data_IF_228533836861
#
_entry.id   IF_228533836861
#
_cell.length_a   1.000
_cell.length_b   1.000
_cell.length_c   1.000
_cell.angle_alpha   90.00
_cell.angle_beta   90.00
_cell.angle_gamma   90.00
#
_symmetry.space_group_name_H-M   'P 1'
#
loop_
_entity.id
_entity.type
_entity.pdbx_description
1 polymer ?
#
# COMPACT_ATOMS: atom_id res chain seq x y z
N UNK A 1 -0.76 -11.21 7.89
CA UNK A 1 -2.14 -12.09 8.62
C UNK A 1 -2.84 -11.48 9.23
N UNK A 2 -4.08 -11.27 9.60
CA UNK A 2 -4.63 -10.51 11.08
C UNK A 2 -4.97 -11.92 11.88
N UNK A 3 -5.09 -11.96 13.01
CA UNK A 3 -5.90 -12.68 13.82
C UNK A 3 -7.72 -12.92 13.81
N UNK A 4 -8.33 -13.59 14.27
CA UNK A 4 -9.27 -13.86 13.94
C UNK A 4 -10.43 -13.43 14.77
N UNK A 5 -9.84 -12.43 16.24
CA UNK A 5 -10.41 -11.64 16.89
C UNK A 5 -10.11 -10.06 16.53
N UNK A 6 -9.61 -10.13 15.35
CA UNK A 6 -8.85 -8.54 14.76
C UNK A 6 -8.10 -7.89 15.32
N UNK A 7 -7.75 -8.42 16.78
CA UNK A 7 -7.24 -7.86 17.55
C UNK A 7 -5.42 -7.41 17.14
N UNK A 8 -4.79 -8.03 16.17
CA UNK A 8 -3.89 -7.80 16.08
C UNK A 8 -3.34 -8.00 14.33
N UNK A 9 -2.69 -7.65 13.78
CA UNK A 9 -2.00 -7.95 12.96
C UNK A 9 -0.77 -7.82 12.35
N UNK A 10 -0.21 -8.60 11.51
CA UNK A 10 1.10 -9.21 11.59
C UNK A 10 2.08 -8.94 10.27
N UNK A 11 3.13 -8.68 9.46
CA UNK A 11 3.66 -9.69 7.90
C UNK A 11 4.92 -10.21 8.36
N UNK A 12 4.52 -11.64 7.77
CA UNK A 12 5.27 -12.91 8.23
C UNK A 12 6.13 -13.29 7.41
N UNK A 13 7.69 -13.11 6.87
CA UNK A 13 8.55 -13.49 5.99
C UNK A 13 8.46 -15.19 5.76
N UNK A 14 8.30 -16.21 4.73
CA UNK A 14 8.69 -17.41 4.86
C UNK A 14 9.88 -17.68 3.79
N UNK A 15 11.06 -18.84 3.99
CA UNK A 15 11.39 -19.06 3.05
C UNK A 15 11.46 -20.59 2.91
N UNK A 16 10.87 -21.06 1.79
CA UNK A 16 9.84 -22.44 1.54
C UNK A 16 8.59 -22.04 2.72
N UNK A 17 8.41 -23.24 3.75
CA UNK A 17 7.80 -23.23 4.60
C UNK A 17 8.29 -22.81 5.95
N UNK A 18 9.45 -22.25 6.15
CA UNK A 18 9.90 -21.96 7.49
C UNK A 18 9.56 -20.55 7.69
N UNK A 19 9.39 -20.16 8.74
CA UNK A 19 8.85 -18.79 9.32
C UNK A 19 10.26 -17.81 9.45
N UNK A 20 10.88 -16.88 8.77
CA UNK A 20 11.80 -15.98 9.06
C UNK A 20 12.17 -14.67 9.48
N UNK A 21 11.13 -14.39 9.69
CA UNK A 21 10.86 -12.58 10.14
C UNK A 21 9.08 -12.35 10.67
N UNK A 22 8.75 -12.24 12.12
CA UNK A 22 7.66 -11.81 11.87
C UNK A 22 8.01 -10.34 12.66
N UNK A 23 7.17 -9.40 11.72
CA UNK A 23 7.22 -7.78 11.61
C UNK A 23 5.50 -7.74 12.70
N UNK A 24 5.66 -7.24 13.64
CA UNK A 24 4.16 -6.71 14.72
C UNK A 24 4.11 -5.03 14.96
N UNK A 25 5.21 -5.14 15.65
CA UNK A 25 5.84 -3.98 16.35
C UNK A 25 6.97 -3.08 16.11
N UNK A 26 7.12 -2.11 16.38
CA UNK A 26 7.75 -1.15 16.05
C UNK A 26 8.77 -0.47 17.47
N UNK A 27 9.75 0.19 16.94
CA UNK A 27 10.91 -0.05 18.21
C UNK A 27 10.77 0.22 19.05
N UNK A 28 9.12 1.01 19.69
CA UNK A 28 8.65 1.32 20.58
C UNK A 28 7.49 0.73 21.41
N UNK A 29 7.19 -0.33 20.54
CA UNK A 29 6.40 -1.43 21.17
C UNK A 29 4.98 -1.66 20.39
N UNK A 30 5.18 -0.76 19.98
CA UNK A 30 3.31 -0.03 19.45
C UNK A 30 3.37 -0.99 18.21
N UNK A 31 2.11 -1.15 17.93
CA UNK A 31 1.78 -2.19 16.38
C UNK A 31 2.09 -1.40 15.66
N UNK A 32 2.75 -1.94 14.03
CA UNK A 32 2.96 -1.24 12.90
C UNK A 32 1.71 -0.97 11.58
N UNK A 33 0.86 -2.27 12.23
CA UNK A 33 -0.35 -1.92 11.12
C UNK A 33 -1.57 -2.31 12.39
N UNK A 34 -2.78 -1.54 11.48
CA UNK A 34 -3.98 -1.34 12.31
C UNK A 34 -4.50 -2.82 12.97
N UNK A 35 -5.10 -2.87 14.10
CA UNK A 35 -5.89 -4.21 14.80
C UNK A 35 -7.17 -4.06 14.47
N UNK A 36 -7.44 -4.60 13.36
CA UNK A 36 -8.84 -4.99 12.37
C UNK A 36 -8.45 -5.89 11.57
N UNK A 37 -9.70 -5.88 11.27
CA UNK A 37 -10.36 -7.48 10.10
C UNK A 37 -10.44 -6.68 8.72
N UNK A 38 -9.71 -5.45 8.42
CA UNK A 38 -9.80 -4.80 7.08
C UNK A 38 -8.56 -4.99 6.19
N UNK A 39 -8.96 -5.29 5.29
CA UNK A 39 -7.89 -6.16 4.60
C UNK A 39 -6.79 -5.63 4.14
N UNK A 40 -5.35 -5.81 4.37
CA UNK A 40 -4.38 -4.90 4.20
C UNK A 40 -3.47 -5.92 2.96
N UNK A 41 -3.19 -5.43 1.61
CA UNK A 41 -2.81 -5.52 0.61
C UNK A 41 -1.24 -5.27 0.96
N UNK A 42 -0.24 -6.18 0.19
CA UNK A 42 0.99 -5.97 0.38
C UNK A 42 1.81 -6.24 -1.04
N UNK A 43 2.99 -5.40 -0.72
CA UNK A 43 4.22 -5.58 -1.98
C UNK A 43 5.48 -5.60 -1.34
N UNK A 44 6.62 -6.10 -2.11
CA UNK A 44 8.02 -5.64 -1.72
C UNK A 44 8.57 -4.91 -2.76
N UNK A 45 9.22 -3.74 -2.56
CA UNK A 45 10.14 -3.14 -3.66
C UNK A 45 11.25 -3.24 -3.53
N UNK A 46 12.32 -2.91 -4.75
CA UNK A 46 13.44 -3.29 -4.99
C UNK A 46 14.48 -2.84 -4.40
N UNK A 47 14.04 -2.34 -2.70
CA UNK A 47 14.56 -2.02 -1.69
C UNK A 47 14.64 -2.95 -0.48
N UNK A 48 13.67 -4.24 -0.68
CA UNK A 48 13.54 -4.70 -0.19
C UNK A 48 12.29 -4.38 1.03
N UNK A 49 11.91 -3.17 1.27
CA UNK A 49 10.84 -2.87 2.42
C UNK A 49 9.69 -3.72 1.51
N UNK A 50 8.85 -3.67 2.50
CA UNK A 50 7.65 -4.09 2.68
C UNK A 50 6.88 -3.06 2.69
N UNK A 51 6.01 -2.75 1.88
CA UNK A 51 4.94 -1.78 1.47
C UNK A 51 3.36 -2.14 1.97
N UNK A 52 2.77 -1.75 2.61
CA UNK A 52 1.49 -2.45 3.35
C UNK A 52 0.49 -1.30 2.92
N UNK A 53 -0.74 -1.30 1.79
CA UNK A 53 -1.92 -0.69 2.19
C UNK A 53 -2.91 -0.83 3.30
N UNK A 54 -2.80 0.06 4.45
CA UNK A 54 -3.14 -0.90 5.71
C UNK A 54 -4.58 0.22 5.67
N UNK A 55 -5.66 0.06 4.67
CA UNK A 55 -6.83 0.77 4.95
C UNK A 55 -7.34 1.24 6.42
N UNK A 56 -7.44 0.12 7.41
CA UNK A 56 -7.56 0.57 8.33
C UNK A 56 -7.37 1.77 9.26
N UNK A 57 -5.83 1.70 8.57
CA UNK A 57 -4.51 2.73 9.25
C UNK A 57 -4.79 4.16 8.47
N UNK A 58 -5.96 4.20 7.85
CA UNK A 58 -5.56 5.26 6.34
C UNK A 58 -4.49 5.32 6.12
N UNK A 59 -3.41 4.75 5.58
CA UNK A 59 -1.85 4.47 5.75
C UNK A 59 -1.15 3.56 4.81
N UNK A 60 -0.41 3.70 3.82
CA UNK A 60 0.56 3.20 3.59
C UNK A 60 1.70 3.12 4.46
N UNK A 61 2.08 1.50 4.89
CA UNK A 61 2.97 1.18 5.98
C UNK A 61 4.39 0.32 5.55
N UNK A 62 5.09 1.65 5.60
CA UNK A 62 6.79 0.89 4.94
C UNK A 62 7.65 0.49 5.91
N UNK A 63 7.77 -0.89 5.47
CA UNK A 63 8.76 -1.35 6.89
C UNK A 63 9.81 -1.78 5.94
N UNK A 64 11.87 -1.86 6.58
CA UNK A 64 12.11 -2.02 6.13
C UNK A 64 12.47 -3.69 5.88
N UNK A 65 13.81 -3.95 5.07
CA UNK A 65 14.14 -5.58 5.23
C UNK A 65 14.34 -6.05 6.63
N UNK A 66 14.47 -5.26 7.06
CA UNK A 66 15.13 -5.90 8.93
C UNK A 66 13.89 -5.69 10.01
N UNK A 67 12.96 -5.40 9.48
CA UNK A 67 11.32 -5.47 10.43
C UNK A 67 10.91 -3.92 10.87
N UNK A 68 12.55 -3.00 10.38
CA UNK A 68 11.90 -1.65 11.31
C UNK A 68 10.93 -0.74 10.36
N UNK A 69 10.03 0.25 11.10
CA UNK A 69 9.74 1.17 10.21
C UNK A 69 10.24 1.86 9.78
N UNK A 70 10.16 2.29 8.42
CA UNK A 70 10.60 3.52 7.39
C UNK A 70 9.79 4.79 7.45
N UNK A 71 8.61 4.53 7.48
CA UNK A 71 7.31 5.61 6.96
C UNK A 71 6.33 5.15 7.26
N UNK A 72 4.91 6.16 7.50
CA UNK A 72 3.79 6.36 7.13
C UNK A 72 3.32 7.17 6.18
N UNK A 73 2.72 6.75 4.66
CA UNK A 73 2.06 7.74 4.32
C UNK A 73 0.39 7.69 4.37
N UNK A 74 0.08 8.86 4.48
CA UNK A 74 -1.38 9.29 5.02
C UNK A 74 -2.05 10.11 3.99
N UNK A 75 -1.97 10.04 2.63
CA UNK A 75 -2.29 10.68 1.63
C UNK A 75 -1.59 12.06 1.48
N UNK A 76 -2.10 13.15 0.60
CA UNK A 76 -1.60 15.13 0.79
C UNK A 76 -2.65 14.94 2.13
N UNK A 77 -1.97 16.33 2.71
CA UNK A 77 -2.41 17.18 3.27
C UNK A 77 -3.94 17.55 3.45
N UNK A 78 -5.21 17.32 4.02
CA UNK A 78 -5.94 17.82 4.02
C UNK A 78 -6.36 19.18 3.37
N UNK A 79 -6.37 19.16 2.29
CA UNK A 79 -6.76 20.69 2.07
C UNK A 79 -7.70 21.40 1.91
N UNK A 80 -9.18 20.40 2.22
CA UNK A 80 -10.28 21.18 2.63
C UNK A 80 -10.90 20.45 3.51
N UNK A 81 -12.02 20.98 4.94
CA UNK A 81 -12.33 20.26 5.38
C UNK A 81 -13.38 19.58 5.13
N UNK A 82 -13.83 18.97 3.35
CA UNK A 82 -14.47 18.56 3.10
C UNK A 82 -13.55 16.91 2.18
N UNK A 83 -12.42 16.93 2.42
CA UNK A 83 -11.45 16.48 1.67
C UNK A 83 -11.60 14.61 2.27
N UNK A 84 -12.24 13.88 1.17
CA UNK A 84 -12.64 12.44 2.03
C UNK A 84 -10.96 11.88 2.84
N UNK A 85 -11.01 11.38 3.21
CA UNK A 85 -9.99 10.60 4.29
C UNK A 85 -9.14 9.52 2.84
N UNK A 86 -7.76 9.49 3.41
CA UNK A 86 -6.99 8.66 2.86
C UNK A 86 -7.49 6.89 2.84
N UNK A 87 -7.87 6.19 2.21
CA UNK A 87 -8.03 4.80 1.85
C UNK A 87 -7.30 3.97 0.99
N UNK A 88 -6.42 3.25 1.27
CA UNK A 88 -5.42 2.38 0.49
C UNK A 88 -6.14 1.46 0.40
N UNK A 89 -5.88 0.74 -0.30
CA UNK A 89 -7.00 -0.85 -0.87
C UNK A 89 -5.63 -1.78 -1.80
N UNK A 90 -5.16 -1.73 -3.31
CA UNK A 90 -4.01 -2.11 -3.85
C UNK A 90 -2.95 -1.83 -3.96
N UNK A 91 -1.87 -2.33 -3.52
CA UNK A 91 -0.62 -1.41 -3.42
C UNK A 91 0.69 -2.37 -4.66
N UNK A 92 1.26 -1.33 -5.51
CA UNK A 92 2.55 -2.10 -6.05
C UNK A 92 3.62 -1.31 -6.22
N UNK A 93 4.74 -1.81 -6.80
CA UNK A 93 5.59 -1.23 -6.49
C UNK A 93 6.65 -1.25 -7.92
N UNK A 94 7.31 -0.13 -8.38
CA UNK A 94 7.52 -0.27 -10.27
C UNK A 94 9.02 -0.36 -9.98
N UNK A 95 9.48 -0.30 -11.20
CA UNK A 95 11.54 -0.69 -11.33
C UNK A 95 11.95 0.36 -10.81
N UNK A 96 11.91 1.72 -10.40
CA UNK A 96 12.26 2.69 -9.73
C UNK A 96 11.88 2.74 -8.12
N UNK A 97 11.51 1.35 -8.08
CA UNK A 97 11.04 1.64 -6.26
C UNK A 97 9.73 2.80 -6.13
N UNK A 98 9.12 2.90 -6.68
CA UNK A 98 8.24 3.96 -6.42
C UNK A 98 6.97 3.16 -5.88
N UNK A 99 6.25 3.92 -5.00
CA UNK A 99 5.10 3.12 -4.19
C UNK A 99 3.72 3.62 -4.77
N UNK A 100 3.15 2.61 -5.38
CA UNK A 100 1.88 2.83 -5.69
C UNK A 100 0.37 2.45 -5.39
N UNK A 101 -0.43 3.07 -4.84
CA UNK A 101 -1.85 2.91 -4.15
C UNK A 101 -3.10 3.17 -4.89
N UNK A 102 -4.12 2.08 -4.99
CA UNK A 102 -5.20 3.08 -5.38
C UNK A 102 -5.84 3.26 -3.64
N UNK A 103 -6.70 4.63 -4.15
CA UNK A 103 -7.59 5.01 -3.35
C UNK A 103 -8.98 5.25 -3.99
N UNK A 104 -10.04 4.12 -3.36
CA UNK A 104 -10.92 3.60 -4.17
C UNK A 104 -11.93 5.13 -3.95
N UNK A 105 -11.77 6.13 -2.66
CA UNK A 105 -12.94 7.52 -2.25
C UNK A 105 -12.41 8.01 -3.05
N UNK A 106 -10.96 8.71 -3.79
CA UNK A 106 -10.54 9.56 -4.26
C UNK A 106 -10.20 9.39 -5.68
N UNK A 107 -10.97 8.16 -5.69
CA UNK A 107 -10.80 7.23 -7.23
C UNK A 107 -9.69 7.55 -8.16
N UNK A 108 -8.64 7.55 -7.29
CA UNK A 108 -7.29 7.80 -8.05
C UNK A 108 -6.06 6.72 -7.55
N UNK A 109 -4.95 6.86 -7.90
CA UNK A 109 -3.85 5.86 -7.98
C UNK A 109 -2.82 7.03 -7.59
N UNK A 110 -2.27 6.31 -6.12
CA UNK A 110 -1.52 7.59 -5.39
C UNK A 110 0.09 7.21 -5.70
N UNK A 111 1.17 7.74 -6.29
CA UNK A 111 2.67 7.14 -6.57
C UNK A 111 3.56 8.23 -5.63
N UNK A 112 4.02 7.46 -5.10
CA UNK A 112 5.18 8.03 -4.00
C UNK A 112 6.22 7.50 -3.95
N UNK A 113 7.53 7.90 -4.18
CA UNK A 113 9.08 7.37 -4.26
C UNK A 113 9.35 6.45 -3.14
N UNK A 114 10.66 5.92 -3.29
CA UNK A 114 10.79 5.51 -2.15
C UNK A 114 11.20 5.95 -0.79
N UNK A 115 11.56 7.13 -0.71
CA UNK A 115 11.23 7.64 0.78
C UNK A 115 10.02 8.28 0.99
N UNK A 116 9.29 7.35 0.40
CA UNK A 116 7.69 7.97 0.95
C UNK A 116 7.15 9.32 0.78
N UNK A 117 8.12 10.02 -0.40
CA UNK A 117 7.49 11.38 -1.01
C UNK A 117 6.47 11.42 -1.69
N UNK A 118 5.75 12.29 -1.99
CA UNK A 118 4.32 12.03 -2.94
C UNK A 118 5.20 12.71 -4.15
N UNK A 119 4.54 11.71 -5.18
CA UNK A 119 5.20 12.16 -6.60
C UNK A 119 4.15 12.76 -7.45
N UNK A 120 2.85 11.91 -7.55
CA UNK A 120 1.42 12.70 -8.07
C UNK A 120 0.80 11.51 -7.91
N UNK A 121 -0.54 11.74 -8.72
CA UNK A 121 -1.96 11.33 -8.72
C UNK A 121 -1.69 10.67 -10.20
N UNK A 122 -2.52 9.28 -10.49
CA UNK A 122 -3.13 9.19 -11.59
C UNK A 122 -4.60 9.08 -11.06
N UNK A 123 -5.49 9.99 -12.25
CA UNK A 123 -7.17 10.02 -12.17
C UNK A 123 -7.87 9.45 -13.42
N UNK A 124 -9.40 9.72 -13.45
CA UNK A 124 -10.13 9.13 -14.03
C UNK A 124 -10.47 7.78 -14.11
N UNK A 125 -10.51 6.60 -12.91
CA UNK A 125 -10.81 5.69 -12.48
C UNK A 125 -11.97 5.57 -12.01
N UNK A 126 -12.67 4.73 -11.91
CA UNK A 126 -13.93 4.25 -11.52
C UNK A 126 -14.00 3.13 -10.29
N UNK A 127 -13.83 3.65 -8.98
CA UNK A 127 -13.22 2.75 -7.72
C UNK A 127 -12.11 1.82 -8.27
N UNK A 128 -10.76 2.23 -7.91
CA UNK A 128 -10.18 1.62 -8.54
C UNK A 128 -9.58 0.49 -7.15
N UNK A 129 -9.79 -0.66 -7.39
CA UNK A 129 -9.40 -1.37 -6.05
C UNK A 129 -7.77 -2.16 -6.01
N UNK A 130 -7.58 -3.25 -7.17
CA UNK A 130 -6.50 -3.88 -7.40
C UNK A 130 -5.92 -3.49 -8.37
N UNK A 131 -4.23 -3.20 -7.90
CA UNK A 131 -3.56 -2.79 -8.76
C UNK A 131 -2.41 -3.67 -8.85
N UNK A 132 -1.78 -4.02 -10.55
CA UNK A 132 -0.42 -4.29 -10.39
C UNK A 132 0.75 -3.61 -11.27
N UNK A 133 2.11 -3.66 -11.89
CA UNK A 133 2.70 -3.40 -12.58
C UNK A 133 3.60 -4.57 -12.58
N UNK A 134 3.49 -4.61 -13.97
CA UNK A 134 4.60 -5.23 -14.75
C UNK A 134 6.24 -4.77 -15.04
N UNK A 135 6.92 -6.30 -15.96
CA UNK A 135 8.37 -5.65 -15.94
C UNK A 135 8.46 -4.72 -16.86
N UNK A 136 7.35 -3.88 -17.29
CA UNK A 136 8.07 -2.65 -18.36
C UNK A 136 7.17 -1.69 -17.94
N UNK A 137 6.93 -1.70 -16.84
CA UNK A 137 6.04 -0.32 -16.16
C UNK A 137 4.88 -0.31 -16.40
N UNK A 138 4.25 -1.09 -16.54
CA UNK A 138 2.96 -1.34 -16.89
C UNK A 138 2.45 -0.81 -15.92
N UNK A 139 1.36 -0.41 -15.41
CA UNK A 139 0.14 -0.11 -14.52
C UNK A 139 -1.17 -0.86 -15.24
N UNK A 140 -1.81 -2.02 -14.24
CA UNK A 140 -2.97 -2.21 -14.64
C UNK A 140 -3.75 -1.84 -13.47
N UNK A 141 -5.21 -1.64 -13.65
CA UNK A 141 -5.70 -1.12 -12.43
C UNK A 141 -7.22 -2.07 -12.68
N UNK A 142 -7.56 -2.41 -11.71
CA UNK A 142 -8.82 -3.49 -11.87
C UNK A 142 -10.14 -1.70 -11.10
N UNK A 143 -11.07 -2.21 -11.72
CA UNK A 143 -12.46 -1.02 -11.37
C UNK A 143 -13.11 -1.95 -11.29
N UNK A 144 -13.73 -1.71 -9.36
CA UNK A 144 -14.92 -2.66 -9.03
C UNK A 144 -16.16 -2.46 -9.72
N UNK A 145 -16.59 -0.77 -9.72
CA UNK A 145 -18.13 -0.60 -10.29
C UNK A 145 -17.75 -0.95 -11.92
N UNK A 146 -16.80 -0.82 -12.79
CA UNK A 146 -17.21 -0.96 -13.76
C UNK A 146 -16.69 -2.71 -14.91
N UNK A 147 -16.06 -3.05 -13.77
CA UNK A 147 -15.73 -4.49 -14.30
C UNK A 147 -14.70 -4.64 -15.01
N UNK A 148 -13.98 -3.48 -15.57
CA UNK A 148 -12.84 -3.34 -16.44
C UNK A 148 -11.72 -3.05 -15.45
N UNK A 149 -10.58 -3.61 -16.39
CA UNK A 149 -9.09 -3.52 -16.20
C UNK A 149 -8.55 -2.48 -16.93
N UNK A 150 -8.14 -1.62 -16.66
CA UNK A 150 -7.52 -0.03 -17.28
C UNK A 150 -5.39 -0.33 -17.29
N UNK A 151 -4.89 -0.52 -18.64
CA UNK A 151 -3.94 -0.47 -18.82
C UNK A 151 -3.45 0.82 -18.74
N UNK A 152 -2.25 1.45 -17.93
CA UNK A 152 -1.91 2.46 -18.36
C UNK A 152 -0.03 2.43 -18.34
N UNK A 153 0.27 3.35 -19.03
CA UNK A 153 1.68 3.72 -19.51
C UNK A 153 1.84 5.44 -18.69
N UNK A 154 2.49 4.71 -17.17
CA UNK A 154 2.47 6.17 -16.45
C UNK A 154 3.82 6.97 -16.38
N UNK A 155 4.91 6.16 -16.36
CA UNK A 155 6.25 6.56 -16.56
C UNK A 155 6.12 7.17 -18.36
N UNK A 156 6.86 8.52 -18.35
CA UNK A 156 7.16 8.69 -19.29
C UNK A 156 8.64 8.16 -20.09
#
# INVERSE_FOLDING_TARGET
MYKEDGSESKVVRYTDFVEKQTIQYGDNGQQLLSANNFIKYLAENRNRDICVADNGANAVVVVAQNGRLRFQYKGQPQSSPNQQQFHPFGIATDSQSHILTSDSDDHCIHIIDADGNFLRHLNSFSDPWGICVDENDILYVAELITGNVKKIKYLK
#
